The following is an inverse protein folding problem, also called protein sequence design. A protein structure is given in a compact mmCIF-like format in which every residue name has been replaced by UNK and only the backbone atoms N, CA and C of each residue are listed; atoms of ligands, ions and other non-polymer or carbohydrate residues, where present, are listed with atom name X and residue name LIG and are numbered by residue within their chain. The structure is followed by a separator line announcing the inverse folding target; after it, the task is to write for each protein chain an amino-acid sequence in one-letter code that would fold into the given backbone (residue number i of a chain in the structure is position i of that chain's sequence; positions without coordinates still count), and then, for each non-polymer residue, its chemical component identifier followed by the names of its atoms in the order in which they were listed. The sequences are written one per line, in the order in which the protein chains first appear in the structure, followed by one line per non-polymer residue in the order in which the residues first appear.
data_IF_843414852667
#
_entry.id   IF_843414852667
#
_cell.length_a   1.000
_cell.length_b   1.000
_cell.length_c   1.000
_cell.angle_alpha   90.00
_cell.angle_beta   90.00
_cell.angle_gamma   90.00
#
_symmetry.space_group_name_H-M   'P 1'
#
loop_
_entity.id
_entity.type
_entity.pdbx_description
1 polymer ?
#
# COMPACT_ATOMS: atom_id res chain seq x y z
N UNK A 1 39.43 -13.33 -18.47
CA UNK A 1 37.90 -13.02 -17.60
C UNK A 1 37.13 -12.02 -17.21
N UNK A 2 35.94 -11.87 -17.24
CA UNK A 2 34.81 -10.57 -16.81
C UNK A 2 34.80 -9.71 -18.00
N UNK A 3 33.68 -9.76 -18.64
CA UNK A 3 32.36 -10.27 -18.39
C UNK A 3 31.63 -8.50 -17.30
N UNK A 4 30.95 -8.10 -18.67
CA UNK A 4 29.88 -6.99 -18.31
C UNK A 4 28.78 -6.56 -17.56
N UNK A 5 28.40 -5.37 -17.09
CA UNK A 5 26.96 -5.33 -16.70
C UNK A 5 26.75 -3.93 -16.51
N UNK A 6 26.63 -2.98 -17.60
CA UNK A 6 25.84 -2.13 -17.38
C UNK A 6 24.88 -1.43 -16.34
N UNK A 7 24.90 -0.96 -15.90
CA UNK A 7 23.89 -0.39 -14.66
C UNK A 7 23.16 1.16 -15.44
N UNK A 8 22.02 0.54 -15.84
CA UNK A 8 21.36 1.89 -16.57
C UNK A 8 20.59 3.04 -15.03
N UNK A 9 21.53 3.49 -14.23
CA UNK A 9 21.44 4.13 -13.96
C UNK A 9 20.27 5.66 -14.40
N UNK A 10 19.03 5.44 -14.66
CA UNK A 10 18.26 6.37 -15.06
C UNK A 10 18.45 7.98 -14.48
N UNK A 11 18.85 8.80 -15.31
CA UNK A 11 19.75 9.88 -15.66
C UNK A 11 18.72 11.01 -14.46
N UNK A 12 18.78 11.22 -13.72
CA UNK A 12 18.45 12.15 -12.81
C UNK A 12 19.56 13.93 -13.32
N UNK A 13 20.62 13.44 -13.70
CA UNK A 13 21.37 14.28 -14.89
C UNK A 13 20.48 15.33 -15.41
N UNK A 14 19.57 15.47 -15.78
CA UNK A 14 18.14 16.10 -16.40
C UNK A 14 17.64 17.09 -15.46
N UNK A 15 17.54 16.53 -14.37
CA UNK A 15 16.71 17.69 -13.79
C UNK A 15 17.53 18.96 -13.02
N UNK A 16 17.37 20.30 -13.55
CA UNK A 16 17.69 21.34 -12.89
C UNK A 16 17.29 21.47 -11.45
N UNK A 17 18.10 21.37 -10.65
CA UNK A 17 18.07 21.36 -8.95
C UNK A 17 18.94 20.53 -8.28
N UNK A 18 19.96 19.48 -8.52
CA UNK A 18 20.52 18.99 -7.90
C UNK A 18 21.87 20.31 -7.90
N UNK A 19 21.49 21.35 -7.48
CA UNK A 19 22.69 22.31 -7.76
C UNK A 19 21.86 23.59 -7.33
N UNK A 20 23.30 24.64 -7.54
CA UNK A 20 22.42 26.04 -7.13
C UNK A 20 20.95 26.54 -7.63
N UNK A 21 20.61 27.49 -6.93
CA UNK A 21 19.16 28.05 -6.88
C UNK A 21 19.37 28.94 -8.13
N UNK A 22 18.81 29.02 -9.22
CA UNK A 22 18.97 29.64 -10.48
C UNK A 22 17.06 29.79 -10.47
N UNK A 23 17.23 31.84 -10.48
CA UNK A 23 15.64 32.48 -10.32
C UNK A 23 15.46 32.12 -12.11
N UNK A 24 16.14 32.15 -13.18
CA UNK A 24 15.21 32.21 -14.21
C UNK A 24 15.00 31.07 -14.67
N UNK A 25 14.90 29.93 -14.24
CA UNK A 25 14.64 28.36 -14.47
C UNK A 25 13.48 27.90 -13.26
N UNK A 26 12.89 28.63 -11.94
CA UNK A 26 12.52 28.35 -10.97
C UNK A 26 11.41 27.76 -11.78
N UNK A 27 10.69 28.35 -12.59
CA UNK A 27 8.87 28.34 -13.16
C UNK A 27 9.09 26.87 -13.49
N UNK A 28 10.18 26.12 -14.19
CA UNK A 28 10.20 24.74 -14.67
C UNK A 28 10.56 23.75 -13.57
N UNK A 29 10.89 24.11 -12.35
CA UNK A 29 10.84 23.15 -10.92
C UNK A 29 9.38 23.39 -10.55
N UNK A 30 8.31 24.38 -10.45
CA UNK A 30 7.05 24.66 -10.40
C UNK A 30 6.30 23.97 -11.14
N UNK A 31 6.62 23.70 -12.75
CA UNK A 31 5.72 23.20 -13.57
C UNK A 31 6.56 21.74 -13.38
N UNK A 32 7.32 21.41 -13.19
CA UNK A 32 7.73 19.89 -12.89
C UNK A 32 7.10 19.14 -11.49
N UNK A 33 7.09 20.14 -10.66
CA UNK A 33 6.34 19.78 -9.17
C UNK A 33 4.52 19.78 -9.54
N UNK A 34 4.25 20.68 -10.31
CA UNK A 34 2.56 20.31 -10.54
C UNK A 34 2.41 19.62 -11.91
N UNK A 35 3.50 18.86 -12.14
CA UNK A 35 3.11 17.76 -13.11
C UNK A 35 3.44 16.08 -12.27
N UNK A 36 3.91 16.61 -10.79
CA UNK A 36 4.00 15.26 -9.99
C UNK A 36 5.41 14.80 -10.52
N UNK A 37 5.80 15.31 -11.37
CA UNK A 37 7.55 14.80 -11.42
C UNK A 37 8.62 15.20 -10.22
N UNK A 38 8.42 16.35 -9.32
CA UNK A 38 9.54 16.75 -8.95
C UNK A 38 9.05 17.02 -7.21
N UNK A 39 9.70 16.46 -6.41
CA UNK A 39 8.92 16.67 -5.12
C UNK A 39 10.15 17.76 -4.55
N UNK A 40 9.78 19.08 -3.77
CA UNK A 40 10.63 19.69 -3.08
C UNK A 40 11.35 18.82 -2.03
N UNK A 41 12.64 18.73 -1.75
CA UNK A 41 13.22 18.31 -0.77
C UNK A 41 12.83 18.76 0.65
N UNK A 42 11.75 20.04 1.01
CA UNK A 42 11.68 20.37 2.21
C UNK A 42 10.32 20.72 2.09
N UNK A 43 8.94 20.71 0.96
CA UNK A 43 7.75 19.92 1.34
C UNK A 43 7.99 18.86 2.42
N UNK A 44 7.95 18.03 2.07
CA UNK A 44 7.81 17.11 3.37
C UNK A 44 8.71 16.75 4.65
N UNK A 45 8.20 17.79 5.20
CA UNK A 45 8.82 18.09 6.52
C UNK A 45 8.83 16.65 7.29
N UNK A 46 9.94 16.54 7.54
CA UNK A 46 10.63 15.40 8.61
C UNK A 46 9.59 14.74 9.71
N UNK A 47 8.73 14.61 9.72
CA UNK A 47 8.16 13.50 10.20
C UNK A 47 7.48 12.28 9.88
N UNK A 48 8.08 11.31 9.49
CA UNK A 48 8.18 10.08 9.31
C UNK A 48 7.07 9.24 10.58
N UNK A 49 6.27 9.78 10.45
CA UNK A 49 5.46 9.52 11.65
C UNK A 49 5.83 7.84 12.03
N UNK A 50 6.24 7.12 13.70
CA UNK A 50 6.29 6.20 13.63
C UNK A 50 5.54 5.25 13.72
N UNK A 51 5.79 3.83 13.18
CA UNK A 51 5.19 2.60 13.35
C UNK A 51 4.08 2.88 14.92
N UNK A 52 4.35 3.24 15.50
CA UNK A 52 3.87 3.52 17.16
C UNK A 52 3.19 4.28 17.25
N UNK A 53 3.47 5.95 16.38
CA UNK A 53 2.54 7.17 16.17
C UNK A 53 1.13 7.09 15.87
N UNK A 54 1.56 5.62 14.37
CA UNK A 54 0.40 5.19 13.58
C UNK A 54 -0.56 4.63 14.06
N UNK A 55 -0.49 3.66 14.84
CA UNK A 55 -1.03 2.63 15.37
C UNK A 55 -1.80 2.85 16.36
N UNK A 56 -1.06 4.44 17.66
CA UNK A 56 -1.87 4.74 18.01
C UNK A 56 -3.54 5.54 17.92
N UNK A 57 -2.84 6.69 16.71
CA UNK A 57 -3.98 7.28 15.60
C UNK A 57 -5.26 6.34 15.22
N UNK A 58 -4.61 5.19 14.35
CA UNK A 58 -5.10 4.46 13.84
C UNK A 58 -6.50 3.82 14.87
N UNK A 59 -5.90 3.13 16.47
CA UNK A 59 -6.58 3.16 17.02
C UNK A 59 -7.54 3.38 17.86
N UNK A 60 -6.72 4.40 18.18
CA UNK A 60 -8.07 6.19 18.39
C UNK A 60 -9.25 6.47 17.93
N UNK A 61 -8.83 6.02 16.39
CA UNK A 61 -9.77 6.81 15.15
C UNK A 61 -11.32 5.40 15.55
N UNK A 62 -10.82 4.31 15.35
CA UNK A 62 -11.72 3.21 15.59
C UNK A 62 -11.35 2.33 16.45
N UNK A 63 -11.43 1.89 17.46
CA UNK A 63 -10.72 1.05 18.20
C UNK A 63 -11.81 -0.06 18.45
N UNK A 64 -13.07 -0.60 17.42
CA UNK A 64 -13.47 -1.77 17.29
C UNK A 64 -13.54 -2.49 15.83
N UNK A 65 -13.14 -1.53 15.53
CA UNK A 65 -12.74 -2.31 13.98
C UNK A 65 -11.69 -3.13 13.78
N UNK A 66 -11.94 -4.56 13.32
CA UNK A 66 -11.28 -5.70 12.99
C UNK A 66 -10.13 -5.24 11.97
N UNK A 67 -10.55 -4.56 11.15
CA UNK A 67 -9.58 -4.17 9.99
C UNK A 67 -8.24 -3.19 10.60
N UNK A 68 -8.00 -2.94 11.71
CA UNK A 68 -7.18 -1.83 12.15
C UNK A 68 -5.90 -2.79 11.89
N UNK A 69 -5.74 -3.39 12.60
CA UNK A 69 -4.07 -4.38 12.22
C UNK A 69 -3.57 -4.09 10.66
N UNK A 70 -4.60 -4.61 9.57
CA UNK A 70 -3.87 -4.80 8.46
C UNK A 70 -3.28 -3.35 8.00
N UNK A 71 -4.37 -2.49 8.12
CA UNK A 71 -3.96 -0.62 7.96
C UNK A 71 -2.43 -0.75 8.33
N UNK A 72 -2.24 -1.04 9.65
CA UNK A 72 -1.05 -0.65 10.77
C UNK A 72 -0.06 -1.79 9.76
N UNK A 73 -0.06 -2.91 9.53
CA UNK A 73 0.53 -3.97 8.78
C UNK A 73 1.02 -2.92 7.09
N UNK A 74 0.20 -2.42 6.79
CA UNK A 74 0.05 -1.53 5.33
C UNK A 74 1.40 -0.54 5.45
N UNK A 75 1.17 -0.30 6.18
CA UNK A 75 2.31 1.26 7.12
C UNK A 75 3.46 0.65 6.99
N UNK A 76 3.79 -0.55 7.84
CA UNK A 76 4.80 -0.71 8.50
C UNK A 76 5.57 -1.43 7.12
N UNK A 77 4.47 -2.31 6.47
CA UNK A 77 5.11 -2.71 4.79
C UNK A 77 5.93 -1.48 3.86
N UNK A 78 5.05 -0.50 3.47
CA UNK A 78 5.98 1.10 3.26
C UNK A 78 6.96 1.48 3.97
N UNK A 79 7.14 1.79 5.25
CA UNK A 79 7.95 1.79 5.52
C UNK A 79 9.64 1.02 5.61
N UNK A 80 9.07 -0.02 5.50
CA UNK A 80 9.90 -1.15 5.38
C UNK A 80 10.71 -1.42 3.98
N UNK A 81 10.10 -0.52 3.00
CA UNK A 81 10.28 -0.75 1.44
C UNK A 81 11.00 0.96 0.59
N UNK A 82 10.79 1.68 1.73
CA UNK A 82 11.18 3.64 1.30
C UNK A 82 10.54 3.58 0.49
N UNK A 83 8.94 3.90 0.78
CA UNK A 83 7.87 4.30 0.20
C UNK A 83 8.93 6.08 0.05
N UNK A 84 9.59 6.85 0.51
CA UNK A 84 9.86 7.97 -0.06
C UNK A 84 10.95 8.14 -1.38
N UNK A 85 11.59 7.00 -1.28
CA UNK A 85 12.39 6.82 -2.23
C UNK A 85 11.74 6.26 -3.36
N UNK A 86 11.66 5.28 -3.15
CA UNK A 86 10.65 4.31 -4.33
C UNK A 86 9.13 3.71 -4.42
N UNK A 87 8.16 4.84 -4.44
CA UNK A 87 6.60 4.72 -4.41
C UNK A 87 6.21 3.49 -5.49
N UNK A 88 6.69 3.47 -6.36
CA UNK A 88 6.39 2.40 -7.46
C UNK A 88 6.53 1.04 -7.14
N UNK A 89 8.10 0.61 -6.55
CA UNK A 89 8.36 -0.76 -5.74
C UNK A 89 7.95 -0.54 -4.43
N UNK A 90 7.84 0.09 -3.71
CA UNK A 90 6.72 -0.01 -2.11
C UNK A 90 5.69 -0.45 -2.22
N UNK A 91 5.07 0.13 -3.35
CA UNK A 91 3.43 -0.29 -3.73
C UNK A 91 3.28 -1.38 -4.03
N UNK A 92 3.63 -1.83 -5.02
CA UNK A 92 3.75 -3.22 -5.60
C UNK A 92 4.36 -4.10 -4.76
N UNK A 93 4.78 -4.22 -3.72
CA UNK A 93 4.88 -5.16 -2.22
C UNK A 93 3.85 -4.87 -1.40
N UNK A 94 3.15 -4.00 -0.99
CA UNK A 94 2.02 -3.74 0.37
C UNK A 94 0.85 -3.62 -0.25
N UNK A 95 0.45 -3.62 -1.66
CA UNK A 95 -0.95 -3.65 -2.18
C UNK A 95 -1.59 -5.30 -1.72
N UNK A 96 -0.61 -6.62 -1.52
CA UNK A 96 -1.91 -7.14 -0.50
C UNK A 96 -2.56 -6.83 0.50
N UNK A 97 -1.62 -6.40 1.48
CA UNK A 97 -2.30 -5.61 2.56
C UNK A 97 -3.39 -4.48 2.57
N UNK A 98 -3.46 -4.12 1.56
CA UNK A 98 -4.39 -3.25 1.09
C UNK A 98 -5.48 -3.80 1.00
N UNK A 99 -5.48 -4.90 0.08
CA UNK A 99 -6.32 -5.74 -1.00
C UNK A 99 -7.25 -6.10 0.42
N UNK A 100 -6.40 -7.00 1.50
CA UNK A 100 -6.82 -7.75 2.75
C UNK A 100 -7.59 -6.87 3.38
N UNK A 101 -7.15 -5.63 3.87
CA UNK A 101 -7.79 -4.40 4.41
C UNK A 101 -9.87 -4.22 3.41
N UNK A 102 -9.34 -3.98 2.56
CA UNK A 102 -10.54 -3.54 2.00
C UNK A 102 -11.80 -4.73 1.59
N UNK A 103 -11.32 -6.44 1.58
CA UNK A 103 -11.86 -7.15 1.61
C UNK A 103 -12.44 -6.94 3.07
N UNK A 104 -11.76 -6.95 4.24
CA UNK A 104 -12.59 -6.99 5.84
C UNK A 104 -13.10 -5.67 5.82
N UNK A 105 -13.03 -4.49 5.05
CA UNK A 105 -14.04 -3.38 5.79
C UNK A 105 -15.61 -4.07 5.08
N UNK A 106 -15.27 -4.49 3.74
CA UNK A 106 -16.61 -4.68 3.55
C UNK A 106 -17.47 -5.90 4.08
N UNK A 107 -16.15 -7.08 4.80
CA UNK A 107 -16.85 -8.02 5.45
C UNK A 107 -17.19 -7.32 6.71
N UNK A 108 -16.67 -6.11 7.77
CA UNK A 108 -17.15 -5.65 8.53
C UNK A 108 -18.52 -4.82 8.11
N UNK A 109 -18.68 -5.00 6.98
CA UNK A 109 -20.13 -3.80 6.69
C UNK A 109 -20.88 -4.61 6.44
N UNK A 110 -21.06 -5.80 6.08
CA UNK A 110 -22.06 -6.74 6.14
C UNK A 110 -22.65 -7.21 6.91
N UNK A 111 -21.38 -7.61 8.29
CA UNK A 111 -21.43 -8.01 9.66
C UNK A 111 -22.57 -6.82 10.39
N UNK A 112 -22.35 -5.72 10.06
CA UNK A 112 -22.90 -4.99 11.01
C UNK A 112 -24.41 -4.49 10.00
N UNK A 113 -24.55 -4.58 9.31
CA UNK A 113 -25.97 -4.17 8.70
C UNK A 113 -26.67 -5.72 8.33
N UNK A 114 -26.15 -6.85 8.43
CA UNK A 114 -26.75 -8.17 8.48
C UNK A 114 -26.95 -8.46 6.87
N UNK A 115 -26.37 -8.32 6.10
CA UNK A 115 -26.25 -9.20 4.29
C UNK A 115 -26.23 -10.17 4.62
N UNK A 116 -26.99 -11.13 4.35
CA UNK A 116 -26.83 -12.33 3.74
C UNK A 116 -27.37 -12.62 2.32
N UNK A 117 -26.88 -13.87 2.18
CA UNK A 117 -27.70 -14.70 1.12
C UNK A 117 -28.32 -15.46 1.09
N UNK A 118 -29.73 -16.56 0.11
CA UNK A 118 -30.18 -17.26 0.15
C UNK A 118 -28.83 -18.40 -0.45
N UNK A 119 -28.71 -19.27 -0.01
CA UNK A 119 -28.02 -20.70 -0.54
C UNK A 119 -28.23 -21.67 -1.15
N UNK A 120 -28.07 -22.01 -1.68
CA UNK A 120 -28.85 -23.65 -3.19
C UNK A 120 -28.67 -24.68 -1.95
N UNK A 121 -29.95 -25.42 -2.78
CA UNK A 121 -29.07 -26.57 -2.18
C UNK A 121 -27.78 -27.21 -2.43
N UNK A 122 -27.37 -28.48 -1.54
CA UNK A 122 -26.12 -28.86 -1.64
C UNK A 122 -26.00 -29.86 -3.16
N UNK A 123 -25.04 -29.63 -3.88
CA UNK A 123 -24.90 -30.19 -5.07
C UNK A 123 -24.91 -31.81 -4.92
N UNK A 124 -25.49 -32.32 -5.68
CA UNK A 124 -25.75 -33.98 -5.55
C UNK A 124 -23.86 -34.54 -5.47
N UNK A 125 -23.00 -33.87 -6.19
CA UNK A 125 -21.74 -34.56 -5.90
C UNK A 125 -20.74 -33.50 -5.08
N UNK A 126 -20.91 -32.86 -3.81
CA UNK A 126 -20.68 -32.00 -3.23
C UNK A 126 -19.35 -32.60 -2.81
N UNK A 127 -19.30 -34.34 -2.39
CA UNK A 127 -17.90 -35.10 -1.99
C UNK A 127 -17.58 -35.54 -3.42
N UNK A 128 -16.17 -35.24 -3.83
CA UNK A 128 -15.37 -36.45 -4.98
C UNK A 128 -15.55 -37.76 -4.50
N UNK A 129 -15.64 -38.55 -3.44
CA UNK A 129 -15.54 -39.75 -3.10
C UNK A 129 -16.62 -40.41 -1.83
N UNK A 130 -17.32 -41.08 -2.04
CA UNK A 130 -18.50 -41.07 -0.59
C UNK A 130 -17.79 -41.46 0.36
N UNK A 131 -16.56 -41.86 1.03
CA UNK A 131 -15.85 -42.13 1.75
C UNK A 131 -15.02 -40.56 2.40
N UNK A 132 -15.02 -39.71 1.79
CA UNK A 132 -14.59 -38.68 1.35
C UNK A 132 -15.55 -37.78 2.92
N UNK A 133 -14.55 -37.37 3.78
CA UNK A 133 -14.49 -36.58 4.83
C UNK A 133 -15.76 -35.41 4.44
N UNK A 134 -16.68 -34.75 4.97
CA UNK A 134 -17.60 -33.48 4.23
C UNK A 134 -16.91 -32.50 5.63
N UNK A 135 -15.58 -31.67 5.30
CA UNK A 135 -15.78 -30.21 6.15
C UNK A 135 -16.44 -29.36 6.06
N UNK A 136 -17.44 -29.14 7.37
CA UNK A 136 -18.49 -28.11 7.24
C UNK A 136 -17.55 -26.64 7.03
N UNK A 137 -18.08 -25.80 6.16
CA UNK A 137 -17.56 -24.42 6.21
C UNK A 137 -18.61 -23.53 6.81
N UNK A 138 -18.21 -22.31 7.27
CA UNK A 138 -19.28 -21.27 7.78
C UNK A 138 -19.16 -20.28 6.44
#
# INVERSE_FOLDING_TARGET
MSGGAGIDHGSTAGVPGHGSFRPSSAWQRALAHNAGLYKYPHSGGDSTLSETQFAKLVKEDDPASACTPLLIQEFRCLNRNDFSSDPGHASTKCVKWYNEWMQCKWDEEKMRFGYSYMEDLPARKHKAYIAAPNYQYS
#
